data_IF_049461412715
#
_entry.id   IF_049461412715
#
_cell.length_a   1.000
_cell.length_b   1.000
_cell.length_c   1.000
_cell.angle_alpha   90.00
_cell.angle_beta   90.00
_cell.angle_gamma   90.00
#
_symmetry.space_group_name_H-M   'P 1'
#
loop_
_entity.id
_entity.type
_entity.pdbx_description
1 polymer ?
#
# COMPACT_ATOMS: atom_id res chain seq x y z
N UNK A 1 -11.63 3.23 19.94
CA UNK A 1 -10.80 2.65 19.17
C UNK A 1 -9.41 2.68 18.28
N UNK A 2 -8.48 2.89 18.63
CA UNK A 2 -7.49 3.80 18.30
C UNK A 2 -7.44 3.02 16.92
N UNK A 3 -6.67 3.50 15.59
CA UNK A 3 -5.86 3.02 14.19
C UNK A 3 -5.34 1.60 14.60
N UNK A 4 -4.22 2.08 15.42
CA UNK A 4 -3.48 1.36 15.69
C UNK A 4 -3.86 -0.12 16.27
N UNK A 5 -5.05 0.41 17.78
CA UNK A 5 -6.39 -0.78 18.13
C UNK A 5 -6.49 -1.52 16.92
N UNK A 6 -7.13 -0.59 15.74
CA UNK A 6 -8.05 -1.70 15.05
C UNK A 6 -7.35 -2.41 14.43
N UNK A 7 -5.99 -2.38 13.72
CA UNK A 7 -5.00 -2.71 12.80
C UNK A 7 -4.80 -4.29 13.73
N UNK A 8 -4.38 -4.06 14.90
CA UNK A 8 -3.96 -4.99 15.66
C UNK A 8 -5.40 -6.31 15.97
N UNK A 9 -6.96 -5.91 15.95
CA UNK A 9 -8.12 -6.20 15.83
C UNK A 9 -7.91 -6.81 14.87
N UNK A 10 -7.93 -6.54 13.59
CA UNK A 10 -7.70 -7.16 12.52
C UNK A 10 -6.72 -8.32 11.78
N UNK A 11 -6.14 -8.84 12.79
CA UNK A 11 -4.55 -9.28 12.90
C UNK A 11 -3.41 -9.16 12.01
N UNK A 12 -3.45 -7.88 11.69
CA UNK A 12 -2.47 -7.07 10.93
C UNK A 12 -1.31 -6.82 11.47
N UNK A 13 -0.42 -6.54 11.31
CA UNK A 13 1.17 -5.66 12.26
C UNK A 13 1.80 -4.99 11.25
N UNK A 14 1.67 -3.60 11.68
CA UNK A 14 2.69 -2.88 11.10
C UNK A 14 4.23 -3.34 10.95
N UNK A 15 4.48 -2.99 9.73
CA UNK A 15 6.19 -3.69 9.49
C UNK A 15 6.86 -2.00 9.89
N UNK A 16 8.47 -2.37 10.41
CA UNK A 16 9.33 -0.96 10.97
C UNK A 16 8.99 -0.41 9.70
N UNK A 17 9.17 0.90 9.45
CA UNK A 17 8.87 1.93 8.27
C UNK A 17 10.07 1.46 7.19
N UNK A 18 10.05 1.52 5.76
CA UNK A 18 11.20 1.14 5.06
C UNK A 18 11.86 2.69 4.57
N UNK A 19 12.78 2.56 4.78
CA UNK A 19 13.86 4.11 4.00
C UNK A 19 13.73 3.60 2.88
N UNK A 20 14.21 5.01 2.17
CA UNK A 20 14.32 5.05 0.76
C UNK A 20 15.31 4.50 0.18
N UNK A 21 15.17 4.01 -0.86
CA UNK A 21 16.53 3.01 -1.59
C UNK A 21 16.96 3.91 -2.53
N UNK A 22 17.04 5.31 -2.56
CA UNK A 22 17.45 6.35 -3.33
C UNK A 22 17.47 7.89 -3.11
N UNK A 23 17.68 8.27 -3.97
CA UNK A 23 17.70 9.92 -3.71
C UNK A 23 16.36 10.60 -3.50
N UNK A 24 15.53 10.19 -2.67
CA UNK A 24 14.29 10.78 -2.26
C UNK A 24 13.87 10.44 -1.13
N UNK A 25 12.64 10.78 -0.82
CA UNK A 25 11.98 10.61 0.66
C UNK A 25 10.72 9.97 0.75
N UNK A 26 10.71 9.46 1.61
CA UNK A 26 9.66 8.52 2.23
C UNK A 26 8.10 8.62 1.47
N UNK A 27 7.81 10.10 2.14
CA UNK A 27 6.56 10.90 2.41
C UNK A 27 6.38 12.23 2.17
N UNK A 28 6.11 12.77 1.09
CA UNK A 28 6.24 14.57 1.15
C UNK A 28 4.77 14.80 1.48
N UNK A 29 4.68 16.04 2.06
CA UNK A 29 3.32 16.50 2.47
C UNK A 29 3.35 18.19 2.37
N UNK A 30 2.37 18.69 1.66
CA UNK A 30 2.09 20.05 1.19
C UNK A 30 0.70 20.09 1.64
N UNK A 31 0.16 21.31 1.78
CA UNK A 31 -1.16 21.73 2.00
C UNK A 31 -2.25 20.56 2.49
N UNK A 32 -1.49 19.91 3.72
CA UNK A 32 -2.10 18.75 4.02
C UNK A 32 -2.64 17.31 3.58
N UNK A 33 -2.03 17.50 2.29
CA UNK A 33 -1.76 16.33 1.85
C UNK A 33 -0.44 15.84 1.59
N UNK A 34 -0.68 14.04 2.15
CA UNK A 34 0.90 13.44 1.84
C UNK A 34 0.70 12.83 1.25
N UNK A 35 2.04 12.35 0.42
CA UNK A 35 2.30 11.53 -0.81
C UNK A 35 3.19 10.49 -0.48
N UNK A 36 3.10 9.31 -0.30
CA UNK A 36 4.12 7.85 -0.30
C UNK A 36 4.65 7.37 -0.67
N UNK A 37 5.82 7.43 -1.35
CA UNK A 37 6.48 6.78 -2.09
C UNK A 37 6.19 5.85 -2.51
N UNK A 38 5.96 4.68 -3.78
CA UNK A 38 5.98 3.81 -4.03
C UNK A 38 6.31 2.64 -2.94
N UNK A 39 5.56 1.42 -2.62
CA UNK A 39 6.17 0.66 -1.28
C UNK A 39 5.52 -0.78 -2.51
N UNK A 40 6.81 -1.54 -2.95
CA UNK A 40 6.76 -2.74 -3.30
C UNK A 40 6.98 -3.88 -2.43
N UNK A 41 5.79 -4.82 -2.64
CA UNK A 41 5.10 -5.61 -1.59
C UNK A 41 6.45 -6.31 -0.98
N UNK A 42 7.30 -6.00 -0.27
CA UNK A 42 8.83 -6.92 0.50
C UNK A 42 8.51 -7.54 2.01
N UNK A 43 8.47 -8.48 2.13
CA UNK A 43 8.70 -9.18 3.42
C UNK A 43 10.15 -10.11 3.91
N UNK A 44 10.15 -9.57 5.05
CA UNK A 44 11.34 -9.87 5.13
C UNK A 44 12.55 -9.14 4.57
N UNK A 45 13.46 -10.02 4.40
CA UNK A 45 14.61 -9.79 3.62
C UNK A 45 14.14 -9.90 2.10
N UNK A 46 12.94 -10.60 1.53
CA UNK A 46 12.90 -10.77 0.33
C UNK A 46 11.63 -9.70 -0.60
N UNK A 47 11.03 -10.00 -1.53
CA UNK A 47 9.54 -9.93 -2.49
C UNK A 47 8.65 -10.55 -2.60
N UNK A 48 7.73 -9.64 -2.37
CA UNK A 48 6.75 -11.23 -2.83
C UNK A 48 6.48 -11.29 -4.20
N UNK A 49 7.47 -12.47 -5.17
CA UNK A 49 7.08 -12.01 -6.58
C UNK A 49 6.43 -12.11 -7.55
N UNK A 50 6.31 -11.44 -8.53
CA UNK A 50 5.78 -11.78 -9.78
C UNK A 50 6.58 -12.81 -10.93
N UNK A 51 6.15 -12.79 -11.96
CA UNK A 51 5.04 -12.14 -12.41
C UNK A 51 3.66 -12.82 -12.03
N UNK A 52 2.79 -12.08 -11.92
CA UNK A 52 1.06 -12.63 -11.46
C UNK A 52 0.93 -13.01 -12.69
N UNK A 53 -0.33 -14.54 -12.36
CA UNK A 53 -0.44 -15.26 -13.78
C UNK A 53 -2.19 -15.52 -13.51
N UNK A 54 -3.16 -16.51 -14.09
CA UNK A 54 -4.44 -16.52 -13.45
C UNK A 54 -4.05 -17.74 -13.09
N UNK A 55 -2.72 -18.23 -12.54
CA UNK A 55 -2.70 -19.69 -11.86
C UNK A 55 -1.98 -19.11 -10.43
N UNK A 56 -1.63 -18.01 -9.99
CA UNK A 56 -0.74 -17.80 -9.01
C UNK A 56 -1.86 -17.57 -7.85
N UNK A 57 -1.94 -18.24 -6.66
CA UNK A 57 -2.92 -18.31 -5.50
C UNK A 57 -3.53 -16.88 -5.48
N UNK A 58 -4.88 -17.10 -5.10
CA UNK A 58 -5.76 -15.91 -4.22
C UNK A 58 -5.06 -15.62 -3.15
N UNK A 59 -4.71 -16.27 -1.94
CA UNK A 59 -4.07 -16.39 -0.87
C UNK A 59 -2.51 -15.44 -1.01
N UNK A 60 -1.52 -15.62 -2.16
CA UNK A 60 -0.39 -14.99 -2.83
C UNK A 60 -0.46 -13.93 -3.04
N UNK A 61 -1.44 -13.34 -3.87
CA UNK A 61 -2.12 -12.04 -4.48
C UNK A 61 -2.02 -11.31 -3.39
N UNK A 62 -3.26 -11.93 -2.14
CA UNK A 62 -3.88 -11.10 -1.46
C UNK A 62 -2.74 -10.75 -0.21
N UNK A 63 -2.03 -11.33 -0.04
CA UNK A 63 -1.00 -11.29 0.80
C UNK A 63 0.14 -10.16 0.31
N UNK A 64 0.18 -10.09 -1.17
CA UNK A 64 1.26 -8.84 -2.16
C UNK A 64 0.54 -7.78 -1.76
N UNK A 65 -0.67 -7.47 -1.82
CA UNK A 65 -1.62 -6.18 -1.81
C UNK A 65 -1.57 -5.87 -0.20
N UNK A 66 -1.89 -6.70 0.56
CA UNK A 66 -1.63 -6.41 2.24
C UNK A 66 -0.48 -5.97 2.40
N UNK A 67 0.55 -6.61 2.29
CA UNK A 67 2.16 -6.23 2.67
C UNK A 67 2.04 -4.89 1.88
N UNK A 68 1.61 -4.62 1.01
CA UNK A 68 2.06 -3.48 -0.04
C UNK A 68 1.42 -2.02 0.82
N UNK A 69 0.40 -2.28 1.75
CA UNK A 69 -0.65 -1.31 2.22
C UNK A 69 0.16 -1.00 3.33
N UNK A 70 0.27 -1.84 4.09
CA UNK A 70 1.02 -2.08 5.63
C UNK A 70 2.41 -0.91 5.50
N UNK A 71 2.76 -1.47 4.67
CA UNK A 71 4.06 -0.76 4.62
C UNK A 71 3.89 0.55 4.32
N UNK A 72 2.80 0.99 3.44
CA UNK A 72 2.59 2.52 2.62
C UNK A 72 1.75 2.92 4.34
N UNK A 73 1.23 2.53 5.27
CA UNK A 73 0.25 2.77 6.70
C UNK A 73 1.87 2.91 7.03
N UNK A 74 2.65 1.77 7.61
CA UNK A 74 4.13 2.64 8.86
C UNK A 74 4.52 3.54 8.01
N UNK A 75 5.08 3.79 6.84
CA UNK A 75 5.57 5.34 6.42
C UNK A 75 5.16 6.03 6.25
N UNK A 76 3.43 6.51 6.67
CA UNK A 76 2.55 7.77 7.69
C UNK A 76 2.49 7.43 8.87
N UNK A 77 2.63 6.57 9.61
CA UNK A 77 2.57 6.42 11.00
C UNK A 77 3.88 7.30 11.19
N UNK A 78 5.22 6.52 10.92
CA UNK A 78 6.37 7.31 11.08
C UNK A 78 6.78 9.10 11.09
N UNK A 79 5.98 9.34 10.06
CA UNK A 79 6.04 10.48 9.28
C UNK A 79 4.86 11.62 10.25
N UNK A 80 3.71 11.24 10.75
CA UNK A 80 2.53 12.02 10.55
C UNK A 80 2.02 11.20 11.79
N UNK A 81 2.06 9.85 12.16
CA UNK A 81 0.87 9.18 13.01
C UNK A 81 -0.44 8.93 12.16
N UNK A 82 -0.76 7.58 12.57
CA UNK A 82 -2.02 7.27 12.13
C UNK A 82 -3.45 7.71 12.20
N UNK A 83 -2.78 8.47 13.46
CA UNK A 83 -4.87 8.99 13.95
C UNK A 83 -4.74 10.58 13.39
N UNK A 84 -3.50 10.48 12.93
CA UNK A 84 -3.55 11.94 11.98
C UNK A 84 -4.20 12.18 10.51
N UNK A 85 -4.10 10.97 10.17
CA UNK A 85 -4.69 10.32 9.16
C UNK A 85 -5.77 10.80 8.64
N UNK A 86 -6.94 12.11 7.80
CA UNK A 86 -8.08 12.27 8.06
C UNK A 86 -8.63 11.22 6.86
N UNK A 87 -8.40 10.53 5.73
CA UNK A 87 -8.65 9.80 4.50
C UNK A 87 -7.78 9.82 3.84
N UNK A 88 -7.96 8.30 2.70
CA UNK A 88 -7.16 7.73 1.98
C UNK A 88 -8.09 8.77 0.63
N UNK A 89 -6.95 9.54 -0.20
CA UNK A 89 -7.59 10.23 -1.55
C UNK A 89 -7.34 9.22 -2.83
N UNK A 90 -6.28 8.79 -2.96
CA UNK A 90 -5.97 7.95 -4.48
C UNK A 90 -4.79 6.95 -3.71
N UNK A 91 -5.31 5.76 -4.75
CA UNK A 91 -3.84 4.86 -4.76
C UNK A 91 -4.10 4.21 -6.25
N UNK A 92 -2.50 4.31 -6.48
CA UNK A 92 -2.15 3.53 -7.63
C UNK A 92 -1.26 2.33 -7.35
N UNK A 93 -2.12 1.24 -7.99
CA UNK A 93 -1.16 -0.17 -8.06
C UNK A 93 -0.99 -0.36 -9.29
N UNK A 94 0.67 -0.80 -9.44
CA UNK A 94 1.42 -1.46 -10.43
C UNK A 94 1.67 -2.24 -10.27
N UNK A 95 0.88 -3.27 -10.79
CA UNK A 95 1.30 -5.24 -11.28
C UNK A 95 2.13 -5.23 -11.99
N UNK A 96 3.10 -6.44 -11.63
CA UNK A 96 3.98 -7.18 -12.52
C UNK A 96 3.20 -8.55 -13.12
N UNK A 97 2.46 -8.55 -14.09
CA UNK A 97 1.95 -9.19 -14.64
C UNK A 97 2.68 -9.94 -15.85
N UNK A 98 2.38 -11.46 -15.91
CA UNK A 98 2.85 -12.40 -16.66
C UNK A 98 2.25 -12.12 -18.25
N UNK A 99 2.41 -12.77 -19.47
CA UNK A 99 1.75 -12.36 -20.77
C UNK A 99 0.26 -12.81 -20.47
N UNK A 100 -0.57 -11.67 -21.29
CA UNK A 100 -1.78 -11.72 -21.32
C UNK A 100 -2.69 -11.14 -20.08
N UNK A 101 -1.74 -11.23 -19.03
CA UNK A 101 -2.50 -10.81 -17.39
C UNK A 101 -3.29 -9.76 -17.86
N UNK A 102 -4.09 -9.41 -17.15
CA UNK A 102 -5.04 -8.24 -17.46
C UNK A 102 -5.83 -7.89 -16.18
N UNK A 103 -5.91 -9.06 -15.11
CA UNK A 103 -6.97 -8.46 -13.84
C UNK A 103 -5.75 -7.67 -12.68
N UNK A 104 -5.64 -6.85 -13.08
CA UNK A 104 -4.87 -5.91 -12.57
C UNK A 104 -5.44 -5.30 -11.31
N UNK A 105 -6.99 -5.17 -11.71
CA UNK A 105 -7.91 -4.63 -10.57
C UNK A 105 -7.84 -5.81 -9.36
N UNK A 106 -7.93 -6.64 -9.56
CA UNK A 106 -8.30 -8.03 -8.72
C UNK A 106 -6.95 -8.02 -7.66
N UNK A 107 -5.76 -7.75 -8.57
CA UNK A 107 -4.32 -7.74 -7.51
C UNK A 107 -3.81 -6.59 -6.73
N UNK A 108 -4.89 -5.22 -6.66
CA UNK A 108 -4.66 -4.25 -5.90
C UNK A 108 -5.90 -4.47 -4.98
N UNK A 109 -6.67 -5.11 -4.84
CA UNK A 109 -8.36 -4.99 -4.17
C UNK A 109 -7.66 -5.66 -2.55
N UNK A 110 -6.50 -6.49 -2.51
CA UNK A 110 -6.22 -6.62 -1.55
C UNK A 110 -5.73 -5.25 -0.32
N UNK A 111 -5.25 -4.64 -1.23
CA UNK A 111 -4.43 -3.46 -0.67
C UNK A 111 -5.41 -2.60 -0.23
N UNK A 112 -6.04 -2.07 -1.31
CA UNK A 112 -7.76 -1.23 -0.96
C UNK A 112 -8.49 -2.01 0.36
N UNK A 113 -8.54 -3.10 0.62
CA UNK A 113 -9.26 -3.56 1.61
C UNK A 113 -8.43 -3.60 2.74
N UNK A 114 -7.19 -3.10 3.00
CA UNK A 114 -7.00 -3.05 4.30
C UNK A 114 -7.05 -2.11 4.20
N UNK A 115 -6.96 -0.93 3.75
CA UNK A 115 -6.93 0.71 4.02
C UNK A 115 -8.64 1.01 4.65
N UNK A 116 -9.71 0.50 3.83
CA UNK A 116 -10.92 0.22 4.21
C UNK A 116 -11.57 -0.12 5.50
N UNK A 117 -10.85 -1.14 5.63
CA UNK A 117 -10.72 -1.80 7.13
C UNK A 117 -10.06 -1.30 8.22
N UNK A 118 -9.20 -0.79 7.82
CA UNK A 118 -8.42 0.33 9.10
C UNK A 118 -8.92 1.67 9.27
N UNK A 119 -9.77 2.03 8.50
CA UNK A 119 -10.19 3.90 8.49
C UNK A 119 -11.69 3.95 8.12
N UNK A 120 -12.01 2.64 7.62
CA UNK A 120 -13.76 2.33 7.63
C UNK A 120 -14.01 3.41 6.25
N UNK A 121 -15.48 4.18 6.45
CA UNK A 121 -15.41 4.76 4.97
C UNK A 121 -14.20 6.33 4.87
N UNK A 122 -13.11 6.97 5.49
CA UNK A 122 -12.30 7.72 5.31
C UNK A 122 -10.86 6.62 4.63
N UNK A 123 -11.43 5.71 4.71
CA UNK A 123 -10.29 4.66 3.50
C UNK A 123 -10.79 4.05 2.30
N UNK A 124 -12.07 4.61 1.94
CA UNK A 124 -12.23 4.72 0.71
C UNK A 124 -11.86 5.78 -0.30
N UNK A 125 -11.37 5.32 -1.42
CA UNK A 125 -10.48 6.00 -2.23
C UNK A 125 -10.56 6.36 -3.70
N UNK A 126 -10.85 6.87 -4.12
CA UNK A 126 -10.19 6.58 -6.17
C UNK A 126 -8.75 5.66 -6.40
N UNK A 127 -8.71 5.21 -6.85
CA UNK A 127 -7.87 4.47 -7.52
C UNK A 127 -7.61 3.69 -9.15
N UNK A 128 -6.28 3.85 -9.50
CA UNK A 128 -6.18 3.35 -10.82
C UNK A 128 -5.29 2.13 -10.54
N UNK A 129 -5.52 0.89 -11.49
CA UNK A 129 -5.07 -0.13 -11.40
C UNK A 129 -4.06 -0.57 -12.64
N UNK A 130 -2.55 -0.72 -13.06
CA UNK A 130 -2.12 -0.85 -14.40
C UNK A 130 -1.08 -1.82 -14.38
N UNK A 131 -1.04 -2.56 -15.62
CA UNK A 131 0.29 -3.55 -15.97
C UNK A 131 1.61 -2.58 -16.16
N UNK A 132 2.85 -3.35 -15.75
CA UNK A 132 3.98 -2.89 -15.68
C UNK A 132 4.70 -4.29 -16.22
N UNK A 133 5.86 -3.65 -16.93
CA UNK A 133 6.92 -4.66 -17.47
C UNK A 133 7.89 -5.41 -16.24
N UNK A 134 7.63 -4.91 -15.21
CA UNK A 134 8.47 -5.52 -14.08
C UNK A 134 8.47 -4.20 -12.98
N UNK A 135 8.83 -5.01 -11.74
CA UNK A 135 8.73 -3.84 -10.36
C UNK A 135 10.41 -3.97 -9.77
N UNK A 136 11.09 -3.47 -8.79
CA UNK A 136 12.14 -3.29 -7.94
C UNK A 136 12.14 -4.48 -7.38
N UNK A 137 13.20 -5.76 -7.48
CA UNK A 137 13.54 -6.64 -6.69
C UNK A 137 12.76 -8.02 -7.73
N UNK A 138 11.72 -7.92 -8.60
CA UNK A 138 10.94 -8.56 -9.30
C UNK A 138 9.85 -8.56 -8.39
N UNK A 139 9.28 -7.56 -7.63
CA UNK A 139 8.12 -7.96 -7.21
C UNK A 139 6.75 -7.88 -7.76
N UNK A 140 5.62 -8.49 -7.09
CA UNK A 140 4.65 -8.48 -7.58
C UNK A 140 3.74 -6.76 -8.13
N UNK A 141 3.80 -6.54 -7.12
CA UNK A 141 3.27 -5.01 -6.75
C UNK A 141 3.88 -3.93 -5.97
N UNK A 142 3.38 -3.44 -6.96
CA UNK A 142 4.03 -1.49 -6.06
C UNK A 142 2.95 -0.53 -5.55
N UNK A 143 2.72 0.09 -4.56
CA UNK A 143 1.95 0.62 -4.55
C UNK A 143 1.91 2.01 -4.25
N UNK A 144 1.46 3.35 -4.31
CA UNK A 144 1.46 4.52 -4.12
C UNK A 144 0.24 4.68 -3.45
N UNK A 145 0.07 5.86 -2.10
CA UNK A 145 -0.99 6.32 -1.48
C UNK A 145 -0.45 7.10 -1.40
N UNK A 146 -1.97 8.42 -1.42
CA UNK A 146 -1.89 9.68 -1.42
C UNK A 146 -3.30 9.35 -0.26
N UNK A 147 -2.67 10.60 1.16
CA UNK A 147 -3.89 10.66 2.06
C UNK A 147 -4.24 12.28 2.51
N UNK A 148 -4.90 12.81 3.04
CA UNK A 148 -5.27 14.04 3.98
C UNK A 148 -4.91 13.95 5.27
N UNK A 149 -3.92 14.65 5.82
CA UNK A 149 -3.96 14.84 6.95
C UNK A 149 -4.40 15.74 7.64
N UNK A 150 -4.82 15.36 8.97
CA UNK A 150 -5.61 16.32 10.15
C UNK A 150 -4.89 17.80 10.08
N UNK A 151 -5.67 18.79 9.88
CA UNK A 151 -4.94 20.12 10.51
C UNK A 151 -5.58 20.11 11.88
N UNK A 152 -3.63 20.54 12.72
CA UNK A 152 -3.97 21.28 13.90
C UNK A 152 -4.12 22.38 14.12
N UNK A 153 -5.88 22.81 13.98
CA UNK A 153 -5.78 23.98 14.33
C UNK A 153 -5.79 24.39 15.29
#
# INVERSE_FOLDING_TARGET
MSIRERIATLGLQLPEAPGPKGDYVPVTIHAGVAYVSGQVCRLGDGVISGPVTDQTSPARVTQAGQTCALRALSVLDQAVGLENVERILFVRGFVYGGEGFQSYSNVVDGASQVLIDVFGEQGRHARSAVGVAGLPSGGMLELEVTAVIKTTG
#
